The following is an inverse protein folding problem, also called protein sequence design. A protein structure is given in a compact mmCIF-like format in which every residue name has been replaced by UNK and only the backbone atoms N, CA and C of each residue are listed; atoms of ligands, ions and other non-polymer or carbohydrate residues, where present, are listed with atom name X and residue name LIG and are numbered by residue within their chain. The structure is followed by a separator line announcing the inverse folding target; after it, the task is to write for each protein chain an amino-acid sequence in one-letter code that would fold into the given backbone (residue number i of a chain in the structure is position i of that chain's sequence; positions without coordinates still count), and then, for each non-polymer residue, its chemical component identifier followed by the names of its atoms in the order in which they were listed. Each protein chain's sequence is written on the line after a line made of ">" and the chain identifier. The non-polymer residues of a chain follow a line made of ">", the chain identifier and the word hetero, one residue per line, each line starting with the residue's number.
data_IF_380558922239
#
_entry.id   IF_380558922239
#
_cell.length_a   1.000
_cell.length_b   1.000
_cell.length_c   1.000
_cell.angle_alpha   90.00
_cell.angle_beta   90.00
_cell.angle_gamma   90.00
#
_symmetry.space_group_name_H-M   'P 1'
#
loop_
_entity.id
_entity.type
_entity.pdbx_description
1 polymer ?
#
# COMPACT_ATOMS: atom_id res chain seq x y z
N UNK A 1 -17.08 27.68 15.11
CA UNK A 1 -15.71 28.14 14.17
C UNK A 1 -16.40 27.52 12.89
N UNK A 2 -16.18 27.81 11.88
CA UNK A 2 -16.81 27.30 10.37
C UNK A 2 -16.08 26.48 9.88
N UNK A 3 -16.53 24.94 10.21
CA UNK A 3 -15.79 24.15 8.81
C UNK A 3 -15.45 24.81 7.89
N UNK A 4 -14.66 25.50 7.49
CA UNK A 4 -14.13 24.97 5.73
C UNK A 4 -14.06 23.93 5.56
N UNK A 5 -15.48 23.95 4.32
CA UNK A 5 -16.10 22.62 3.27
C UNK A 5 -14.74 22.88 2.43
N UNK A 6 -13.41 22.06 2.94
CA UNK A 6 -12.59 21.76 1.72
C UNK A 6 -13.69 20.91 0.55
N UNK A 7 -13.88 21.55 -1.13
CA UNK A 7 -14.62 20.89 -1.56
C UNK A 7 -14.02 19.27 -1.36
N UNK A 8 -14.72 18.21 -1.85
CA UNK A 8 -14.53 16.79 -2.06
C UNK A 8 -13.21 16.47 -3.18
N UNK A 9 -13.41 17.27 -3.86
CA UNK A 9 -11.97 17.50 -5.22
C UNK A 9 -11.19 17.99 -4.54
N UNK A 10 -10.74 18.42 -3.41
CA UNK A 10 -9.82 19.18 -3.35
C UNK A 10 -8.95 17.52 -1.93
N UNK A 11 -9.54 16.72 -1.59
CA UNK A 11 -9.31 15.41 -1.06
C UNK A 11 -9.35 14.50 -2.08
N UNK A 12 -9.32 14.10 -3.16
CA UNK A 12 -9.41 13.49 -3.92
C UNK A 12 -7.97 13.46 -4.97
N UNK A 13 -8.24 14.62 -5.47
CA UNK A 13 -7.02 15.35 -6.07
C UNK A 13 -5.50 15.35 -5.74
N UNK A 14 -5.51 14.91 -4.63
CA UNK A 14 -3.84 14.86 -3.93
C UNK A 14 -3.19 13.08 -3.99
N UNK A 15 -4.53 12.16 -4.45
CA UNK A 15 -4.06 10.94 -4.84
C UNK A 15 -3.84 11.20 -6.53
N UNK A 16 -2.65 11.88 -6.62
CA UNK A 16 -1.55 11.42 -7.89
C UNK A 16 -1.97 9.86 -8.32
N UNK A 17 -2.37 9.79 -9.68
CA UNK A 17 -2.50 8.17 -9.89
C UNK A 17 -0.82 7.59 -9.67
N UNK A 18 -1.04 6.75 -8.42
CA UNK A 18 -0.38 6.25 -8.06
C UNK A 18 0.47 5.61 -8.70
N UNK A 19 1.26 5.43 -9.61
CA UNK A 19 2.11 4.83 -10.54
C UNK A 19 2.35 3.31 -9.49
N UNK A 20 1.95 2.24 -9.79
CA UNK A 20 2.10 0.85 -9.22
C UNK A 20 2.88 0.61 -9.26
N UNK A 21 3.86 1.17 -8.47
CA UNK A 21 5.33 0.91 -7.85
C UNK A 21 5.74 1.06 -6.35
N UNK A 22 4.39 -0.11 -6.05
CA UNK A 22 5.00 -0.65 -4.42
C UNK A 22 3.48 -1.74 -4.12
N UNK A 23 3.20 -2.60 -5.28
CA UNK A 23 3.00 -3.64 -4.64
C UNK A 23 3.78 -3.72 -3.12
N UNK A 24 3.14 -3.69 -2.25
CA UNK A 24 3.62 -3.31 -1.00
C UNK A 24 4.21 -5.09 -0.80
N UNK A 25 5.35 -5.63 -0.30
CA UNK A 25 5.81 -6.53 0.11
C UNK A 25 5.89 -6.49 1.10
N UNK A 26 4.99 -7.22 2.10
CA UNK A 26 5.05 -7.50 3.79
C UNK A 26 6.59 -8.61 3.63
N UNK A 27 6.95 -7.59 4.14
CA UNK A 27 8.66 -8.12 4.20
C UNK A 27 8.42 -9.53 5.35
N UNK A 28 9.03 -10.32 4.61
CA UNK A 28 9.38 -11.91 5.87
C UNK A 28 9.86 -11.23 6.89
N UNK A 29 9.71 -11.93 7.99
CA UNK A 29 10.95 -11.40 9.49
C UNK A 29 11.93 -12.18 9.14
N UNK A 30 13.06 -10.98 9.35
CA UNK A 30 14.35 -11.57 8.85
C UNK A 30 14.92 -12.21 10.77
N UNK A 31 15.41 -13.11 10.49
CA UNK A 31 16.02 -13.66 11.82
C UNK A 31 16.82 -12.86 12.22
N UNK A 32 16.62 -12.21 13.76
CA UNK A 32 17.30 -11.17 14.29
C UNK A 32 18.63 -11.70 14.85
N UNK A 33 20.16 -11.26 14.66
CA UNK A 33 21.05 -11.43 14.51
C UNK A 33 21.31 -12.00 16.37
N UNK A 34 21.47 -12.75 16.84
CA UNK A 34 21.46 -13.09 18.24
C UNK A 34 23.06 -12.54 18.80
N UNK A 35 22.80 -12.14 19.58
CA UNK A 35 24.06 -11.23 20.21
C UNK A 35 24.34 -11.78 21.58
N UNK A 36 23.58 -12.81 21.50
CA UNK A 36 24.20 -14.20 22.84
C UNK A 36 25.63 -14.76 22.15
N UNK A 37 26.97 -14.21 22.89
CA UNK A 37 27.56 -15.29 22.23
C UNK A 37 28.01 -16.43 23.73
N UNK A 38 27.14 -17.18 23.33
CA UNK A 38 26.58 -18.28 24.37
C UNK A 38 27.90 -19.79 23.49
N UNK A 39 29.04 -19.43 23.94
CA UNK A 39 29.82 -21.00 23.94
C UNK A 39 29.37 -22.21 23.96
N UNK A 40 28.10 -22.68 23.74
CA UNK A 40 28.39 -23.95 23.82
C UNK A 40 29.61 -24.86 23.38
N UNK A 41 30.23 -25.37 24.47
CA UNK A 41 31.00 -26.40 24.28
C UNK A 41 30.98 -27.61 23.10
N UNK A 42 31.66 -27.68 22.28
CA UNK A 42 31.58 -28.94 21.13
C UNK A 42 30.62 -30.19 21.84
N UNK A 43 29.82 -30.47 21.75
CA UNK A 43 29.60 -31.95 21.84
C UNK A 43 30.28 -33.38 21.79
N UNK A 44 30.54 -33.67 22.62
CA UNK A 44 31.95 -34.44 22.63
C UNK A 44 31.29 -35.93 22.61
N UNK A 45 30.38 -36.39 22.52
CA UNK A 45 29.97 -37.83 21.69
C UNK A 45 28.65 -37.24 21.05
N UNK A 46 29.34 -37.91 19.71
CA UNK A 46 28.47 -38.16 18.98
C UNK A 46 27.01 -38.88 18.76
N UNK A 47 25.90 -38.35 18.78
CA UNK A 47 24.75 -39.17 19.09
C UNK A 47 24.51 -40.01 18.03
N UNK A 48 23.98 -41.41 18.81
CA UNK A 48 24.16 -42.54 18.09
C UNK A 48 22.87 -42.43 16.43
N UNK A 49 24.07 -42.85 15.18
CA UNK A 49 23.21 -43.54 14.62
C UNK A 49 22.18 -44.15 14.63
N UNK A 50 21.01 -44.17 14.28
CA UNK A 50 19.77 -45.05 14.23
C UNK A 50 20.37 -46.48 13.16
N UNK A 51 20.64 -47.84 13.95
CA UNK A 51 21.22 -48.51 13.34
C UNK A 51 20.51 -49.05 12.23
N UNK A 52 20.76 -48.91 10.92
CA UNK A 52 19.90 -49.34 9.52
C UNK A 52 20.90 -49.87 8.67
N UNK A 53 21.37 -51.06 9.08
CA UNK A 53 22.77 -51.48 8.15
C UNK A 53 21.78 -52.36 6.72
N UNK A 54 20.66 -51.53 6.49
CA UNK A 54 20.46 -51.80 4.74
C UNK A 54 20.63 -50.69 4.50
N UNK A 55 21.09 -50.41 2.90
CA UNK A 55 21.11 -49.62 2.15
C UNK A 55 19.73 -49.03 1.89
N UNK A 56 19.28 -47.70 1.51
CA UNK A 56 17.75 -47.04 1.52
C UNK A 56 17.41 -47.44 0.36
N UNK A 57 16.15 -48.55 0.16
CA UNK A 57 15.74 -48.46 -1.31
C UNK A 57 15.68 -47.67 -1.97
N UNK A 58 16.28 -47.46 -3.24
CA UNK A 58 16.35 -46.21 -4.41
C UNK A 58 15.58 -45.58 -4.11
N UNK A 59 15.09 -43.83 -4.15
CA UNK A 59 13.94 -43.38 -4.33
C UNK A 59 13.11 -43.38 -5.46
N UNK A 60 11.85 -43.83 -5.65
CA UNK A 60 10.98 -44.16 -6.59
C UNK A 60 11.70 -42.84 -7.82
N UNK A 61 11.77 -42.98 -9.06
CA UNK A 61 12.35 -42.37 -10.20
C UNK A 61 11.11 -41.24 -10.19
N UNK A 62 11.58 -39.84 -10.49
CA UNK A 62 10.47 -38.81 -10.54
C UNK A 62 9.50 -39.20 -12.10
N UNK A 63 9.89 -39.99 -12.79
CA UNK A 63 9.56 -40.65 -14.17
C UNK A 63 8.34 -41.18 -13.72
N UNK A 64 8.13 -42.06 -12.62
CA UNK A 64 6.66 -42.45 -12.35
C UNK A 64 5.66 -41.70 -11.70
N UNK A 65 5.96 -40.41 -11.15
CA UNK A 65 5.13 -39.47 -10.71
C UNK A 65 4.01 -38.86 -11.51
N UNK A 66 2.48 -39.27 -11.55
CA UNK A 66 1.38 -38.78 -12.41
C UNK A 66 1.10 -37.05 -12.18
N UNK A 67 1.63 -36.53 -13.02
CA UNK A 67 1.94 -34.92 -12.65
C UNK A 67 0.85 -33.95 -12.46
N UNK A 68 -0.33 -34.86 -12.65
CA UNK A 68 -1.63 -34.54 -12.01
C UNK A 68 -2.35 -34.57 -10.95
N UNK A 69 -1.43 -35.83 -10.23
CA UNK A 69 -2.30 -36.21 -8.81
C UNK A 69 -2.15 -35.25 -7.76
N UNK A 70 -2.07 -33.83 -8.25
CA UNK A 70 -2.23 -32.61 -7.36
C UNK A 70 -3.12 -31.84 -7.66
N UNK A 71 -3.69 -32.15 -9.01
CA UNK A 71 -4.65 -31.01 -9.61
C UNK A 71 -3.98 -30.92 -11.55
N UNK A 72 -5.34 -30.62 -12.29
CA UNK A 72 -5.18 -30.90 -13.57
C UNK A 72 -4.52 -29.70 -14.40
N UNK A 73 -4.00 -28.62 -13.78
CA UNK A 73 -3.13 -27.92 -14.12
C UNK A 73 -1.71 -27.72 -13.85
N UNK A 74 -1.00 -27.93 -15.13
CA UNK A 74 0.63 -27.77 -14.84
C UNK A 74 0.89 -26.90 -13.98
N UNK A 75 2.20 -27.13 -12.92
CA UNK A 75 2.54 -26.05 -12.44
C UNK A 75 3.14 -24.95 -13.54
N UNK A 76 2.88 -23.79 -13.29
CA UNK A 76 3.58 -22.87 -13.96
C UNK A 76 5.26 -22.34 -12.89
N UNK A 77 6.07 -23.29 -13.89
CA UNK A 77 7.63 -23.16 -13.49
C UNK A 77 8.04 -21.60 -13.49
N UNK A 78 7.81 -20.71 -14.48
CA UNK A 78 8.13 -19.48 -14.09
C UNK A 78 7.62 -18.41 -13.57
N UNK A 79 6.26 -18.76 -12.79
CA UNK A 79 5.61 -18.27 -12.17
C UNK A 79 6.21 -18.98 -10.24
N UNK A 80 5.97 -20.27 -10.45
CA UNK A 80 6.98 -20.93 -8.99
C UNK A 80 8.17 -20.22 -9.07
N UNK A 81 9.19 -19.58 -10.06
CA UNK A 81 10.38 -19.15 -9.46
C UNK A 81 10.00 -17.83 -9.44
N UNK A 82 9.16 -17.13 -9.53
CA UNK A 82 9.36 -15.73 -9.44
C UNK A 82 8.81 -15.73 -7.68
N UNK A 83 7.88 -16.40 -7.28
CA UNK A 83 7.14 -16.51 -6.09
C UNK A 83 8.53 -16.85 -5.12
N UNK A 84 9.39 -17.55 -5.67
CA UNK A 84 10.76 -17.68 -4.47
C UNK A 84 11.91 -16.59 -4.49
N UNK A 85 11.53 -15.76 -5.39
CA UNK A 85 12.26 -14.62 -5.93
C UNK A 85 13.35 -14.89 -6.45
N UNK A 86 13.95 -15.92 -7.48
CA UNK A 86 14.18 -16.64 -8.70
C UNK A 86 13.91 -16.08 -9.69
N UNK A 87 14.33 -14.29 -9.78
CA UNK A 87 13.51 -13.46 -11.09
C UNK A 87 14.18 -13.49 -12.18
N UNK A 88 15.69 -14.03 -12.54
CA UNK A 88 16.44 -14.43 -13.56
C UNK A 88 15.68 -15.62 -14.79
N UNK A 89 15.44 -16.74 -13.38
CA UNK A 89 14.87 -18.01 -13.42
C UNK A 89 13.66 -17.45 -14.23
N UNK A 90 12.80 -17.19 -13.43
CA UNK A 90 11.03 -17.02 -13.81
C UNK A 90 11.01 -16.14 -15.13
N UNK A 91 12.31 -15.07 -15.24
CA UNK A 91 12.29 -14.51 -16.83
C UNK A 91 12.80 -15.46 -17.92
N UNK A 92 13.57 -16.15 -17.49
CA UNK A 92 14.13 -16.82 -19.16
C UNK A 92 12.99 -18.24 -19.00
N UNK A 93 12.15 -18.44 -17.78
CA UNK A 93 11.37 -19.61 -18.15
C UNK A 93 10.09 -19.15 -19.01
N UNK A 94 10.00 -17.85 -18.81
CA UNK A 94 8.83 -17.18 -19.22
C UNK A 94 8.84 -16.18 -20.71
N UNK A 95 9.89 -15.78 -20.96
CA UNK A 95 10.40 -15.46 -21.91
C UNK A 95 10.10 -16.10 -23.47
N UNK A 96 10.24 -17.16 -23.44
CA UNK A 96 9.90 -18.49 -24.68
C UNK A 96 8.42 -18.20 -24.85
N UNK A 97 7.82 -18.92 -23.65
CA UNK A 97 6.08 -18.98 -23.58
C UNK A 97 5.92 -17.29 -24.26
N UNK A 98 6.16 -16.04 -23.98
CA UNK A 98 6.00 -14.88 -23.88
C UNK A 98 5.90 -14.52 -25.64
N UNK A 99 7.20 -15.26 -26.19
CA UNK A 99 7.45 -14.51 -27.65
C UNK A 99 6.64 -15.58 -28.65
N UNK A 100 5.97 -17.01 -27.47
CA UNK A 100 4.90 -17.65 -28.08
C UNK A 100 3.75 -16.93 -27.99
N UNK A 101 3.36 -16.40 -27.51
CA UNK A 101 2.08 -15.51 -27.15
C UNK A 101 1.23 -16.17 -26.24
N UNK A 102 1.89 -16.64 -25.01
CA UNK A 102 1.09 -16.92 -24.22
C UNK A 102 0.94 -15.55 -23.05
N UNK A 103 -0.43 -14.90 -23.01
CA UNK A 103 -0.53 -13.81 -22.03
C UNK A 103 0.12 -13.77 -20.73
N UNK A 104 -0.03 -14.87 -19.93
CA UNK A 104 0.19 -15.04 -18.49
C UNK A 104 2.10 -14.68 -18.59
N UNK A 105 2.68 -15.31 -19.57
CA UNK A 105 4.31 -15.30 -19.60
C UNK A 105 4.50 -13.61 -19.99
N UNK A 106 3.76 -13.35 -20.82
CA UNK A 106 3.60 -12.20 -21.33
C UNK A 106 4.03 -10.84 -20.41
N UNK A 107 2.81 -10.89 -19.15
CA UNK A 107 2.69 -10.10 -18.51
C UNK A 107 3.71 -10.47 -17.39
N UNK A 108 4.06 -11.73 -16.84
CA UNK A 108 5.51 -11.84 -16.05
C UNK A 108 6.58 -11.32 -16.44
N UNK A 109 6.88 -11.90 -18.05
CA UNK A 109 8.10 -11.17 -18.19
C UNK A 109 8.00 -9.31 -18.14
N UNK A 110 7.00 -8.69 -18.54
CA UNK A 110 6.52 -7.26 -18.65
C UNK A 110 6.76 -6.62 -16.76
N UNK A 111 6.29 -7.37 -16.12
CA UNK A 111 6.19 -7.72 -14.49
C UNK A 111 8.00 -7.64 -13.53
N UNK A 112 8.78 -8.12 -14.50
CA UNK A 112 10.11 -8.47 -14.02
C UNK A 112 10.78 -7.22 -14.73
N UNK A 113 11.07 -6.62 -16.07
CA UNK A 113 11.51 -5.95 -16.58
C UNK A 113 10.88 -4.36 -15.76
N UNK A 114 9.91 -4.12 -16.05
CA UNK A 114 9.46 -3.02 -15.10
C UNK A 114 9.76 -2.70 -13.81
N UNK A 115 10.06 -3.98 -13.04
CA UNK A 115 10.89 -3.45 -11.80
C UNK A 115 12.19 -3.69 -11.69
N UNK A 116 13.14 -4.37 -12.94
CA UNK A 116 14.03 -4.70 -12.77
C UNK A 116 14.52 -5.73 -12.13
N UNK A 117 13.60 -7.13 -11.52
CA UNK A 117 13.80 -8.12 -11.14
C UNK A 117 15.20 -9.09 -11.19
N UNK A 118 16.47 -9.05 -10.95
CA UNK A 118 16.93 -9.79 -11.13
C UNK A 118 17.55 -9.91 -12.91
N UNK A 119 17.15 -8.93 -13.23
CA UNK A 119 17.28 -8.34 -14.50
C UNK A 119 17.73 -7.10 -14.80
N UNK A 120 18.22 -6.16 -15.74
CA UNK A 120 18.05 -4.75 -15.56
C UNK A 120 16.81 -4.13 -15.85
N UNK A 121 16.69 -3.40 -15.30
CA UNK A 121 15.43 -2.19 -15.68
C UNK A 121 14.85 -1.57 -17.24
N UNK A 122 13.93 -2.34 -17.34
CA UNK A 122 13.77 -2.00 -18.57
C UNK A 122 11.99 -1.65 -18.95
N UNK A 123 11.66 -0.38 -18.51
CA UNK A 123 10.16 -0.13 -18.77
C UNK A 123 9.56 0.00 -20.06
N UNK A 124 10.08 0.53 -21.20
CA UNK A 124 9.79 0.72 -22.03
C UNK A 124 9.52 -1.07 -23.15
N UNK A 125 10.46 -1.91 -22.59
CA UNK A 125 10.21 -3.16 -22.93
C UNK A 125 9.12 -3.78 -22.23
N UNK A 126 9.28 -3.88 -21.26
CA UNK A 126 7.92 -4.15 -20.66
C UNK A 126 6.71 -3.13 -21.21
N UNK A 127 6.61 -2.15 -21.53
CA UNK A 127 5.20 -1.79 -22.13
C UNK A 127 4.79 -2.47 -23.02
N UNK A 128 5.57 -2.82 -23.85
CA UNK A 128 5.70 -3.83 -24.86
C UNK A 128 4.86 -5.27 -24.86
N UNK A 129 5.79 -5.75 -23.93
CA UNK A 129 4.59 -7.01 -23.08
C UNK A 129 3.50 -6.80 -22.49
N UNK A 130 3.17 -5.77 -21.91
CA UNK A 130 1.82 -5.61 -21.21
C UNK A 130 0.98 -5.23 -22.37
N UNK A 131 1.13 -4.17 -23.37
CA UNK A 131 0.28 -4.07 -24.90
C UNK A 131 -0.27 -5.32 -25.29
N UNK A 132 1.00 -6.54 -25.54
CA UNK A 132 0.59 -7.90 -25.69
C UNK A 132 -0.38 -8.52 -25.57
N UNK A 133 0.00 -8.59 -24.16
CA UNK A 133 -0.88 -9.07 -22.63
C UNK A 133 -2.43 -8.61 -22.51
N UNK A 134 -2.81 -7.13 -22.93
CA UNK A 134 -3.40 -6.62 -22.88
C UNK A 134 -4.63 -6.66 -23.71
N UNK A 135 -3.76 -6.48 -25.15
CA UNK A 135 -4.72 -7.00 -26.38
C UNK A 135 -5.43 -8.02 -26.08
N UNK A 136 -4.65 -9.30 -25.61
CA UNK A 136 -5.41 -10.84 -25.18
C UNK A 136 -6.63 -10.66 -23.95
N UNK A 137 -6.83 -9.19 -23.56
CA UNK A 137 -7.31 -9.54 -22.22
C UNK A 137 -7.01 -9.37 -21.13
N UNK A 138 -5.89 -9.54 -20.58
CA UNK A 138 -5.69 -9.88 -19.41
C UNK A 138 -5.86 -9.02 -18.56
N UNK A 139 -6.52 -8.47 -17.27
CA UNK A 139 -6.95 -7.40 -16.31
C UNK A 139 -5.58 -7.00 -15.88
N UNK A 140 -4.68 -7.47 -15.55
CA UNK A 140 -3.49 -7.30 -14.81
C UNK A 140 -2.77 -5.99 -16.33
N UNK A 141 -2.42 -6.75 -17.34
CA UNK A 141 -1.66 -5.93 -18.17
C UNK A 141 -2.49 -5.11 -18.85
N UNK A 142 -4.00 -5.27 -18.86
CA UNK A 142 -4.81 -3.60 -19.19
C UNK A 142 -4.51 -2.77 -18.55
N UNK A 143 -4.41 -3.17 -16.97
CA UNK A 143 -4.62 -1.93 -16.18
C UNK A 143 -2.65 -1.68 -15.90
N UNK A 144 -1.91 -2.12 -16.06
CA UNK A 144 -0.55 -1.86 -15.94
C UNK A 144 -0.23 -1.05 -17.35
N UNK A 145 -0.78 -1.56 -18.65
CA UNK A 145 -0.43 -0.74 -19.73
C UNK A 145 -1.23 0.40 -19.62
N UNK A 146 -2.54 0.75 -19.43
CA UNK A 146 -3.32 1.98 -19.06
C UNK A 146 -2.43 2.99 -18.27
N UNK A 147 -1.48 2.72 -17.02
CA UNK A 147 -1.21 3.76 -16.57
C UNK A 147 0.18 3.82 -17.13
N UNK A 148 0.57 3.18 -17.85
CA UNK A 148 1.95 3.62 -18.89
C UNK A 148 1.64 4.69 -20.03
N UNK A 149 0.43 4.47 -20.42
CA UNK A 149 -0.04 5.54 -21.72
C UNK A 149 -0.63 6.91 -20.64
N UNK A 150 -0.89 6.85 -19.49
CA UNK A 150 -1.43 7.87 -18.90
C UNK A 150 -0.11 8.62 -18.86
N UNK A 151 1.16 7.89 -18.17
CA UNK A 151 2.13 8.71 -18.13
C UNK A 151 3.10 9.55 -19.47
N UNK A 152 3.00 8.44 -20.11
CA UNK A 152 3.54 8.93 -21.58
C UNK A 152 5.25 8.68 -21.60
N UNK A 153 6.03 8.09 -20.37
CA UNK A 153 7.09 8.49 -20.38
C UNK A 153 7.83 7.33 -21.26
N UNK A 154 7.32 6.40 -21.17
CA UNK A 154 7.87 4.86 -22.03
C UNK A 154 7.37 4.62 -23.17
N UNK A 155 5.71 5.04 -22.95
CA UNK A 155 5.15 5.15 -24.51
C UNK A 155 4.32 6.11 -24.95
N UNK A 156 4.15 6.52 -25.99
CA UNK A 156 3.44 7.47 -26.44
C UNK A 156 2.33 8.25 -25.68
N UNK A 157 2.23 9.25 -24.62
CA UNK A 157 0.18 9.60 -24.44
C UNK A 157 -0.69 9.13 -25.42
N UNK A 158 -1.73 7.86 -24.79
CA UNK A 158 -3.13 8.18 -25.43
C UNK A 158 -3.75 7.98 -24.22
N UNK A 159 -4.56 9.00 -23.69
CA UNK A 159 -5.16 9.03 -22.85
C UNK A 159 -6.89 8.19 -23.12
N UNK A 160 -7.38 8.01 -24.13
CA UNK A 160 -8.37 7.69 -24.90
C UNK A 160 -8.30 5.75 -24.87
N UNK A 161 -7.04 5.61 -25.10
CA UNK A 161 -6.45 4.16 -25.05
C UNK A 161 -6.94 4.15 -23.26
N UNK A 162 -5.79 4.47 -22.88
CA UNK A 162 -5.98 4.29 -21.47
C UNK A 162 -7.20 4.12 -20.82
N UNK A 163 -8.17 5.10 -21.35
CA UNK A 163 -9.41 4.61 -20.41
C UNK A 163 -9.88 3.86 -21.13
N UNK A 164 -10.24 3.18 -22.48
CA UNK A 164 -10.46 1.78 -22.71
C UNK A 164 -9.86 0.35 -21.75
N UNK A 165 -8.68 0.81 -21.88
CA UNK A 165 -8.37 -0.45 -21.48
C UNK A 165 -8.56 -0.21 -19.54
N UNK A 166 -8.20 0.82 -19.08
CA UNK A 166 -9.04 0.47 -17.86
C UNK A 166 -10.02 0.37 -16.93
N UNK A 167 -10.96 0.91 -17.81
CA UNK A 167 -12.50 0.55 -18.16
C UNK A 167 -12.38 -1.06 -18.17
N UNK A 168 -12.00 -1.89 -19.39
CA UNK A 168 -12.04 -3.09 -19.92
C UNK A 168 -11.37 -3.79 -18.37
N UNK A 169 -10.53 -3.40 -17.81
CA UNK A 169 -9.85 -4.32 -16.44
C UNK A 169 -10.51 -4.00 -15.15
N UNK A 170 -11.31 -2.98 -15.04
CA UNK A 170 -11.92 -2.85 -14.17
C UNK A 170 -12.87 -3.96 -14.00
N UNK A 171 -13.87 -3.85 -15.44
CA UNK A 171 -14.81 -4.92 -15.71
C UNK A 171 -15.07 -5.84 -15.55
N UNK A 172 -13.27 -6.63 -15.68
CA UNK A 172 -12.93 -7.67 -15.65
C UNK A 172 -12.54 -8.00 -14.04
N UNK A 173 -12.97 -7.06 -13.02
CA UNK A 173 -12.67 -7.63 -11.98
C UNK A 173 -11.20 -6.99 -11.46
N UNK A 174 -10.15 -6.46 -11.93
CA UNK A 174 -8.62 -5.81 -11.58
C UNK A 174 -9.25 -4.74 -10.78
N UNK A 175 -9.47 -4.93 -8.83
CA UNK A 175 -9.74 -4.43 -7.74
C UNK A 175 -8.68 -3.25 -8.09
N UNK A 176 -7.65 -2.74 -8.31
CA UNK A 176 -6.80 -1.44 -8.84
C UNK A 176 -7.34 -0.63 -9.91
N UNK A 177 -7.80 -1.18 -10.80
CA UNK A 177 -8.56 -0.57 -11.98
C UNK A 177 -10.30 -0.15 -11.91
N UNK A 178 -10.88 -0.97 -10.99
CA UNK A 178 -11.99 -0.72 -10.55
C UNK A 178 -11.35 0.65 -9.33
N UNK A 179 -10.82 0.96 -8.45
CA UNK A 179 -10.40 2.13 -7.70
C UNK A 179 -9.88 3.38 -9.28
N UNK A 180 -8.76 3.31 -9.88
CA UNK A 180 -8.66 4.34 -11.01
C UNK A 180 -9.51 4.47 -11.78
N UNK A 181 -10.37 3.56 -12.36
CA UNK A 181 -11.71 4.11 -13.21
C UNK A 181 -12.45 4.53 -12.42
N UNK A 182 -13.04 4.31 -11.33
CA UNK A 182 -13.89 5.13 -10.35
C UNK A 182 -13.59 6.55 -10.14
N UNK A 183 -11.93 6.82 -10.24
CA UNK A 183 -11.33 8.62 -10.06
C UNK A 183 -11.52 9.02 -11.75
N UNK A 184 -11.37 7.91 -12.52
CA UNK A 184 -11.01 9.00 -14.15
C UNK A 184 -12.66 9.33 -14.22
N UNK A 185 -14.06 8.57 -13.65
CA UNK A 185 -15.07 8.70 -13.69
C UNK A 185 -15.29 10.18 -13.41
N UNK A 186 -15.31 10.44 -12.03
CA UNK A 186 -15.27 11.77 -10.98
C UNK A 186 -14.14 12.58 -11.57
N UNK A 187 -13.37 12.37 -11.95
CA UNK A 187 -11.95 13.68 -12.90
C UNK A 187 -13.32 14.09 -14.04
N UNK A 188 -13.66 13.05 -14.82
CA UNK A 188 -14.39 13.57 -16.18
C UNK A 188 -15.98 14.65 -15.57
N UNK A 189 -16.49 13.87 -14.68
CA UNK A 189 -17.56 14.16 -14.53
C UNK A 189 -17.97 14.60 -12.70
N UNK A 190 -17.19 15.71 -12.36
CA UNK A 190 -17.03 16.00 -11.48
C UNK A 190 -18.67 16.11 -10.36
N UNK A 191 -19.58 15.92 -11.27
CA UNK A 191 -20.89 16.03 -10.05
C UNK A 191 -21.65 15.11 -9.67
N UNK A 192 -22.97 15.01 -9.48
CA UNK A 192 -23.53 14.21 -8.74
C UNK A 192 -23.75 12.55 -9.83
N UNK A 193 -22.90 12.74 -11.09
CA UNK A 193 -23.32 11.84 -12.07
C UNK A 193 -22.42 11.16 -12.73
N UNK A 194 -21.68 11.70 -12.31
CA UNK A 194 -19.87 11.04 -12.67
C UNK A 194 -19.63 10.31 -10.92
N UNK A 195 -19.71 11.21 -9.66
CA UNK A 195 -20.01 10.00 -8.73
C UNK A 195 -21.07 8.57 -8.65
N UNK A 196 -22.02 9.27 -9.26
CA UNK A 196 -23.34 7.74 -9.54
C UNK A 196 -22.71 7.25 -10.38
N UNK A 197 -21.90 7.27 -11.18
CA UNK A 197 -21.27 6.39 -12.54
C UNK A 197 -20.31 5.32 -11.68
N UNK A 198 -19.39 6.19 -10.76
CA UNK A 198 -18.26 5.54 -10.04
C UNK A 198 -18.43 4.73 -8.73
N UNK A 199 -19.19 4.99 -7.79
CA UNK A 199 -19.37 4.53 -6.78
C UNK A 199 -19.62 2.85 -6.98
N UNK A 200 -20.24 2.29 -7.74
CA UNK A 200 -20.71 0.79 -8.24
C UNK A 200 -18.95 0.20 -7.83
N UNK A 201 -17.98 1.01 -8.84
CA UNK A 201 -16.53 0.62 -8.99
C UNK A 201 -15.72 0.68 -7.34
N UNK A 202 -15.58 1.90 -6.83
CA UNK A 202 -15.40 1.68 -5.54
C UNK A 202 -15.91 1.16 -5.00
N UNK A 203 -17.23 0.64 -4.87
CA UNK A 203 -17.83 -0.34 -3.87
C UNK A 203 -17.19 -1.90 -4.15
N UNK A 204 -17.08 -2.45 -5.23
CA UNK A 204 -15.95 -3.67 -5.78
C UNK A 204 -15.05 -3.48 -5.17
N UNK A 205 -14.31 -2.26 -5.23
CA UNK A 205 -12.44 -2.44 -4.75
C UNK A 205 -12.21 -2.33 -3.65
N UNK A 206 -13.60 -1.56 -2.56
CA UNK A 206 -13.51 -1.68 -0.89
C UNK A 206 -13.82 -2.80 -0.72
N UNK A 207 -14.70 -3.82 -1.39
CA UNK A 207 -15.03 -5.13 -1.16
C UNK A 207 -14.01 -6.36 -1.28
N UNK A 208 -12.89 -5.95 -1.77
CA UNK A 208 -11.63 -6.88 -2.12
C UNK A 208 -10.24 -6.53 -1.00
N UNK A 209 -11.02 -5.33 0.22
CA UNK A 209 -10.05 -4.69 1.22
C UNK A 209 -8.82 -3.59 0.61
N UNK A 210 -9.08 -3.23 -0.71
CA UNK A 210 -8.18 -2.15 -0.76
C UNK A 210 -8.69 -1.09 -0.39
N UNK A 211 -7.74 -0.47 0.42
CA UNK A 211 -7.38 0.55 1.33
C UNK A 211 -7.96 2.09 0.84
N UNK A 212 -7.69 2.52 -0.22
CA UNK A 212 -7.79 3.58 -0.79
C UNK A 212 -9.49 3.66 -1.51
N UNK A 213 -9.66 2.92 -2.06
CA UNK A 213 -11.04 2.39 -2.39
C UNK A 213 -12.13 2.20 -1.09
N UNK A 214 -11.63 1.98 0.51
CA UNK A 214 -12.28 1.72 1.75
C UNK A 214 -12.23 3.11 2.20
N UNK A 215 -11.27 4.03 1.99
CA UNK A 215 -10.96 5.39 2.14
C UNK A 215 -12.05 6.36 1.62
N UNK A 216 -12.43 6.16 -0.11
CA UNK A 216 -13.32 6.78 -1.42
C UNK A 216 -14.27 6.25 -0.85
N UNK A 217 -14.64 5.07 -0.42
CA UNK A 217 -16.01 5.06 0.34
C UNK A 217 -16.73 5.78 1.23
N UNK A 218 -15.57 5.60 2.69
CA UNK A 218 -15.51 6.58 3.53
C UNK A 218 -16.06 8.15 3.66
N UNK A 219 -15.48 8.40 2.40
CA UNK A 219 -15.64 10.15 2.04
C UNK A 219 -17.19 9.97 1.46
N UNK A 220 -17.40 8.91 0.34
CA UNK A 220 -18.79 8.83 -0.02
C UNK A 220 -20.14 9.10 0.88
N UNK A 221 -19.41 8.14 2.19
CA UNK A 221 -20.81 7.95 3.12
C UNK A 221 -20.56 9.12 4.31
N UNK A 222 -19.00 9.46 4.19
CA UNK A 222 -19.12 11.11 5.17
C UNK A 222 -20.41 11.86 4.62
N UNK A 223 -19.97 12.06 3.22
CA UNK A 223 -20.86 13.68 2.27
C UNK A 223 -21.97 13.17 1.58
N UNK A 224 -22.14 11.72 1.33
CA UNK A 224 -23.50 11.38 1.00
C UNK A 224 -23.93 11.56 -0.58
N UNK A 225 -22.85 11.79 -1.70
CA UNK A 225 -22.40 11.57 -2.62
C UNK A 225 -23.04 10.15 -3.57
N UNK A 226 -22.77 10.29 -4.77
CA UNK A 226 -23.56 8.71 -5.40
C UNK A 226 -24.21 8.15 -5.52
N UNK A 227 -25.31 9.31 -4.90
CA UNK A 227 -26.41 8.38 -4.84
C UNK A 227 -26.63 7.33 -3.32
N UNK A 228 -25.04 7.56 -2.28
CA UNK A 228 -25.52 7.13 -0.32
C UNK A 228 -26.20 8.29 -0.07
N UNK A 229 -26.68 8.06 0.92
CA UNK A 229 -27.36 8.72 2.14
C UNK A 229 -26.12 9.00 3.13
N UNK A 230 -25.80 10.09 3.54
CA UNK A 230 -24.99 10.19 4.85
C UNK A 230 -25.38 9.45 5.87
N UNK A 231 -23.64 8.82 5.80
CA UNK A 231 -23.72 7.91 7.38
C UNK A 231 -22.35 7.39 7.61
N UNK A 232 -22.01 8.53 8.59
CA UNK A 232 -20.80 9.20 9.20
C UNK A 232 -20.48 7.50 10.20
N UNK A 233 -21.29 6.81 10.29
CA UNK A 233 -20.81 5.60 11.17
C UNK A 233 -20.22 4.68 10.24
N UNK A 234 -21.41 4.55 9.26
CA UNK A 234 -20.64 3.68 7.90
C UNK A 234 -19.00 4.29 7.43
N UNK A 235 -19.21 5.75 7.66
CA UNK A 235 -17.78 5.98 6.85
C UNK A 235 -16.68 5.55 7.83
N UNK A 236 -17.15 5.96 9.23
CA UNK A 236 -15.32 5.67 10.22
C UNK A 236 -15.50 4.27 11.05
N UNK A 237 -16.11 3.36 10.23
CA UNK A 237 -16.45 2.02 10.15
C UNK A 237 -15.16 1.43 8.70
N UNK A 238 -15.58 2.49 7.68
CA UNK A 238 -14.66 2.60 6.53
C UNK A 238 -12.88 3.14 6.62
N UNK A 239 -12.51 3.98 7.04
CA UNK A 239 -12.02 4.67 7.84
C UNK A 239 -10.72 4.09 8.36
N UNK A 240 -11.92 2.71 9.76
CA UNK A 240 -10.97 2.22 10.47
C UNK A 240 -10.26 0.81 9.96
N UNK A 241 -10.56 0.50 8.93
CA UNK A 241 -10.53 -0.69 8.05
C UNK A 241 -9.36 -0.09 6.78
N UNK A 242 -9.10 1.08 6.05
CA UNK A 242 -8.14 1.31 5.98
C UNK A 242 -7.24 1.62 6.77
N UNK A 243 -7.32 2.34 7.79
CA UNK A 243 -6.01 2.53 9.05
C UNK A 243 -5.66 1.72 9.12
N UNK A 244 -6.19 1.02 9.70
CA UNK A 244 -5.67 -1.02 10.03
C UNK A 244 -4.70 -1.36 8.79
N UNK A 245 -4.59 -1.29 7.38
CA UNK A 245 -3.67 -1.06 6.53
C UNK A 245 -2.86 -0.57 6.35
N UNK A 246 -2.31 0.55 7.40
CA UNK A 246 -1.11 1.25 7.59
C UNK A 246 -1.60 3.01 6.38
N UNK A 247 -2.71 2.69 6.14
CA UNK A 247 -3.23 4.07 5.52
C UNK A 247 -3.30 5.40 6.36
N UNK A 248 -2.08 5.97 6.25
CA UNK A 248 -1.78 7.14 6.96
C UNK A 248 -2.98 8.50 7.09
N UNK A 249 -3.85 8.29 5.72
CA UNK A 249 -4.77 9.59 6.28
C UNK A 249 -5.65 9.36 6.47
N UNK A 250 -6.13 8.09 6.54
CA UNK A 250 -6.93 7.31 7.27
C UNK A 250 -6.82 7.61 8.55
N UNK A 251 -5.87 6.31 8.86
CA UNK A 251 -5.38 7.23 10.44
C UNK A 251 -5.56 8.38 10.99
N UNK A 252 -5.27 9.39 10.30
CA UNK A 252 -5.22 10.64 10.85
C UNK A 252 -6.72 10.98 10.80
N UNK A 253 -7.46 10.93 9.69
CA UNK A 253 -9.23 11.20 9.60
C UNK A 253 -9.47 10.26 10.68
N UNK A 254 -9.41 9.14 10.83
CA UNK A 254 -9.85 8.42 12.15
C UNK A 254 -9.75 8.78 13.22
N UNK A 255 -8.49 9.28 13.68
CA UNK A 255 -8.39 9.96 14.97
C UNK A 255 -8.87 11.32 15.36
N UNK A 256 -9.20 12.28 14.01
CA UNK A 256 -9.88 13.26 14.11
C UNK A 256 -11.32 13.06 14.57
N UNK A 257 -12.03 12.22 13.96
CA UNK A 257 -13.31 11.54 13.71
C UNK A 257 -12.99 11.01 15.71
N UNK A 258 -12.93 10.42 15.67
CA UNK A 258 -12.42 9.61 17.25
C UNK A 258 -12.77 10.96 18.49
N UNK A 259 -11.88 12.13 18.33
CA UNK A 259 -11.47 13.09 19.00
C UNK A 259 -12.93 13.75 19.00
N UNK A 260 -13.77 14.19 18.09
CA UNK A 260 -15.01 14.83 17.72
C UNK A 260 -16.02 14.15 18.60
N UNK A 261 -15.83 12.26 18.31
CA UNK A 261 -17.01 11.77 18.61
C UNK A 261 -17.73 12.11 17.23
N UNK A 262 -17.64 12.26 15.71
CA UNK A 262 -18.13 11.98 14.68
C UNK A 262 -18.10 10.37 14.28
N UNK A 263 -19.65 10.08 13.72
CA UNK A 263 -20.06 8.63 13.54
C UNK A 263 -19.90 7.33 14.71
N UNK A 264 -19.80 7.84 15.77
CA UNK A 264 -19.60 7.45 17.17
C UNK A 264 -19.10 7.88 18.23
N UNK A 265 -19.05 7.37 19.42
CA UNK A 265 -18.47 7.36 21.04
C UNK A 265 -17.01 8.23 20.50
N UNK A 266 -16.82 9.15 21.60
CA UNK A 266 -15.37 9.92 21.41
C UNK A 266 -14.31 9.26 21.86
N UNK A 267 -13.46 8.60 21.61
CA UNK A 267 -11.96 8.29 22.36
C UNK A 267 -10.57 8.28 21.72
N UNK A 268 -10.36 9.23 23.03
CA UNK A 268 -9.64 10.30 22.35
C UNK A 268 -7.97 9.56 22.60
N UNK A 269 -7.66 8.38 23.26
CA UNK A 269 -6.37 7.23 23.67
C UNK A 269 -6.38 6.56 22.49
N UNK A 270 -7.42 6.25 21.58
CA UNK A 270 -7.42 5.54 20.73
C UNK A 270 -6.76 6.47 19.61
N UNK A 271 -7.48 7.95 19.17
CA UNK A 271 -6.64 8.87 18.03
C UNK A 271 -5.59 8.91 18.63
N UNK A 272 -5.24 9.55 19.52
CA UNK A 272 -3.42 9.45 19.78
C UNK A 272 -3.09 7.99 19.45
N UNK A 273 -3.61 6.84 19.58
CA UNK A 273 -2.50 5.90 19.32
C UNK A 273 -2.82 6.14 17.53
N UNK A 274 -4.01 5.83 17.06
CA UNK A 274 -3.33 6.48 15.59
C UNK A 274 -3.19 7.25 15.06
N UNK A 275 -3.27 8.90 15.50
CA UNK A 275 -2.14 9.51 14.94
C UNK A 275 -0.45 9.42 15.46
N UNK A 276 -0.29 8.85 16.82
CA UNK A 276 1.08 8.25 16.73
C UNK A 276 2.00 7.34 15.77
N UNK A 277 0.97 6.47 15.35
CA UNK A 277 1.10 5.08 14.36
C UNK A 277 1.27 5.86 13.26
N UNK A 278 0.81 7.39 13.02
CA UNK A 278 1.32 7.55 10.91
C UNK A 278 2.23 8.18 11.26
N UNK A 279 2.69 8.98 12.63
CA UNK A 279 3.90 9.91 12.72
C UNK A 279 5.17 8.97 12.70
N UNK A 280 4.54 7.77 12.99
CA UNK A 280 5.96 7.05 13.55
C UNK A 280 6.32 6.11 11.82
N UNK A 281 4.93 6.55 10.68
CA UNK A 281 5.23 6.27 9.56
C UNK A 281 5.83 7.43 9.35
N UNK A 282 6.08 8.43 9.58
CA UNK A 282 6.78 9.58 8.60
C UNK A 282 5.45 10.29 8.45
N UNK A 283 4.77 10.27 8.66
CA UNK A 283 3.95 11.22 7.74
C UNK A 283 3.57 12.41 8.30
N UNK A 284 4.11 13.88 7.92
CA UNK A 284 5.04 15.08 8.06
C UNK A 284 3.41 15.26 8.84
N UNK A 285 2.37 15.30 8.64
CA UNK A 285 1.25 16.32 9.09
C UNK A 285 0.59 15.51 10.43
N UNK A 286 0.76 13.95 10.52
CA UNK A 286 0.26 13.15 11.46
C UNK A 286 1.75 13.69 12.82
N UNK A 287 2.91 14.14 12.28
CA UNK A 287 3.84 14.56 13.63
C UNK A 287 3.16 15.77 13.93
N UNK A 288 3.13 16.95 12.75
CA UNK A 288 2.52 17.89 13.51
C UNK A 288 1.50 17.66 14.54
N UNK A 289 0.32 17.34 14.14
CA UNK A 289 -0.79 16.53 15.05
C UNK A 289 -0.69 16.03 16.57
N UNK A 290 0.18 15.26 16.53
CA UNK A 290 0.57 14.37 16.96
C UNK A 290 1.58 15.34 18.67
N UNK A 291 2.21 16.19 17.82
CA UNK A 291 3.06 17.59 18.52
C UNK A 291 2.05 18.29 19.54
N UNK A 292 0.62 18.59 18.84
CA UNK A 292 -0.94 18.46 19.35
C UNK A 292 -1.26 18.23 20.46
N UNK A 293 -1.79 16.94 20.23
CA UNK A 293 -2.27 16.24 21.19
C UNK A 293 -1.04 15.93 22.30
N UNK A 294 0.37 16.07 22.48
CA UNK A 294 1.04 16.07 23.58
C UNK A 294 1.51 17.47 24.44
N UNK A 295 0.98 18.67 23.28
CA UNK A 295 0.76 20.01 23.73
C UNK A 295 -0.06 20.07 24.84
N UNK A 296 -1.50 19.38 24.12
CA UNK A 296 -2.39 19.48 25.26
C UNK A 296 -3.44 18.79 25.96
N UNK A 297 -2.34 17.37 26.11
CA UNK A 297 -3.03 16.13 26.91
C UNK A 297 -3.47 15.34 26.39
N UNK A 298 -4.20 15.38 25.17
CA UNK A 298 -5.69 14.86 23.96
C UNK A 298 -4.80 13.75 24.05
N UNK A 299 -5.82 12.57 24.72
CA UNK A 299 -5.58 10.94 25.27
C UNK A 299 -4.38 10.59 25.16
N UNK A 300 -3.50 11.14 25.94
CA UNK A 300 -2.04 11.22 26.86
C UNK A 300 -1.75 12.19 28.23
N UNK A 301 -0.94 11.96 28.95
CA UNK A 301 -0.51 12.88 29.59
C UNK A 301 0.49 13.92 28.96
N UNK A 302 -0.21 15.10 29.38
CA UNK A 302 1.03 16.38 28.35
C UNK A 302 2.43 16.43 28.86
N UNK A 303 3.16 16.24 27.87
CA UNK A 303 4.53 16.19 27.25
C UNK A 303 5.07 17.13 26.60
N UNK A 304 5.21 18.54 27.09
CA UNK A 304 5.79 19.79 26.23
C UNK A 304 6.88 19.07 25.78
N UNK A 305 7.93 18.19 25.84
CA UNK A 305 9.06 18.50 25.57
C UNK A 305 9.01 17.41 24.28
N UNK A 306 8.00 16.40 24.17
CA UNK A 306 7.99 15.31 23.03
C UNK A 306 6.74 16.10 21.95
N UNK A 307 6.21 16.97 22.45
CA UNK A 307 5.03 17.94 21.84
C UNK A 307 6.33 18.93 20.59
N UNK A 308 7.11 19.78 21.34
CA UNK A 308 7.83 20.04 20.83
C UNK A 308 8.90 19.42 19.85
N UNK A 309 9.97 18.24 20.39
CA UNK A 309 10.70 17.12 19.60
C UNK A 309 9.86 16.75 18.04
N UNK A 310 8.81 16.18 18.22
CA UNK A 310 7.85 15.95 17.16
C UNK A 310 7.05 16.77 16.53
N UNK A 311 7.26 18.33 16.57
CA UNK A 311 7.25 19.36 15.93
C UNK A 311 8.57 19.98 15.25
N UNK A 312 9.41 19.60 15.87
CA UNK A 312 10.75 20.02 15.58
C UNK A 312 10.99 19.30 13.76
N UNK A 313 10.98 17.88 14.10
CA UNK A 313 10.95 16.80 13.29
C UNK A 313 10.22 17.62 11.90
N UNK A 314 8.68 17.92 11.73
CA UNK A 314 8.02 18.11 11.17
C UNK A 314 8.17 19.17 10.40
N UNK A 315 8.87 20.38 11.39
CA UNK A 315 9.27 21.44 10.74
C UNK A 315 10.33 21.51 10.06
N UNK A 316 10.73 20.62 10.37
CA UNK A 316 12.40 20.12 9.24
C UNK A 316 11.79 19.37 7.86
N UNK A 317 11.05 18.75 8.44
CA UNK A 317 10.31 18.37 6.53
C UNK A 317 9.97 19.54 5.89
N UNK A 318 9.38 20.43 6.64
CA UNK A 318 9.12 21.86 5.91
C UNK A 318 7.70 22.30 6.46
N UNK A 319 6.98 21.31 7.35
CA UNK A 319 5.75 21.73 7.72
C UNK A 319 5.41 23.20 8.38
N UNK A 320 5.08 24.13 8.49
CA UNK A 320 4.99 25.41 8.80
C UNK A 320 3.78 25.50 9.91
N UNK A 321 3.71 25.34 11.01
CA UNK A 321 2.18 25.84 12.19
C UNK A 321 3.13 27.01 12.76
N UNK A 322 2.16 28.12 12.60
CA UNK A 322 2.26 29.32 13.33
C UNK A 322 1.80 29.18 14.94
N UNK A 323 1.07 28.46 15.33
CA UNK A 323 1.14 27.95 16.25
C UNK A 323 2.02 27.49 17.36
N UNK A 324 2.73 26.10 16.39
CA UNK A 324 3.64 25.74 17.64
C UNK A 324 4.82 26.22 17.15
N UNK A 325 4.97 26.97 16.33
CA UNK A 325 5.92 28.14 16.17
C UNK A 325 6.53 29.08 17.58
N UNK A 326 5.29 29.39 17.77
CA UNK A 326 5.08 30.09 18.87
C UNK A 326 4.82 29.45 20.66
N UNK A 327 4.45 28.19 20.57
CA UNK A 327 4.90 27.37 21.31
C UNK A 327 6.26 26.81 21.42
N UNK A 328 6.90 26.57 20.92
CA UNK A 328 8.18 26.38 20.65
C UNK A 328 9.29 27.46 20.95
N UNK A 329 9.02 28.52 20.69
CA UNK A 329 9.60 29.94 21.25
C UNK A 329 9.50 30.66 22.54
N UNK A 330 8.25 29.73 23.52
CA UNK A 330 7.86 29.87 24.75
C UNK A 330 8.33 28.92 25.70
N UNK A 331 9.62 27.84 25.29
CA UNK A 331 9.74 26.82 25.92
C UNK A 331 10.86 27.44 26.67
N UNK A 332 11.22 26.77 27.73
CA UNK A 332 13.16 27.45 28.64
C UNK A 332 13.95 26.79 27.43
N UNK A 333 15.07 27.03 28.15
CA UNK A 333 16.13 26.79 27.26
C UNK A 333 16.73 25.00 27.71
N UNK A 334 16.70 24.64 28.72
CA UNK A 334 16.36 23.43 28.88
C UNK A 334 15.69 22.41 28.08
N UNK A 335 14.09 22.51 28.36
CA UNK A 335 12.98 21.79 27.59
C UNK A 335 13.66 21.73 26.22
N UNK A 336 13.78 23.00 25.50
CA UNK A 336 14.46 23.41 24.30
C UNK A 336 15.43 22.23 23.54
N UNK A 337 16.55 22.38 24.70
CA UNK A 337 17.64 21.15 24.70
C UNK A 337 17.33 20.00 24.84
N UNK A 338 16.70 19.77 25.72
CA UNK A 338 15.95 18.20 25.38
C UNK A 338 15.04 17.83 24.19
N UNK A 339 14.36 18.63 23.93
CA UNK A 339 13.10 18.49 22.70
C UNK A 339 14.08 18.46 21.52
N UNK A 340 15.36 19.28 21.16
CA UNK A 340 15.93 18.53 20.46
C UNK A 340 16.83 17.62 19.98
N UNK A 341 17.48 17.08 21.11
CA UNK A 341 17.67 15.54 21.57
C UNK A 341 17.14 14.49 20.89
N UNK A 342 16.07 14.67 21.31
CA UNK A 342 14.45 13.53 21.02
C UNK A 342 14.32 13.61 19.72
N UNK A 343 14.40 14.97 19.30
CA UNK A 343 13.80 15.09 17.75
C UNK A 343 14.94 14.34 16.87
N UNK A 344 16.32 14.48 17.41
CA UNK A 344 17.28 13.82 16.49
C UNK A 344 17.32 12.37 16.57
N UNK A 345 16.51 11.13 17.43
CA UNK A 345 16.21 10.28 17.85
C UNK A 345 14.76 9.65 17.36
N UNK A 346 13.73 10.24 17.06
CA UNK A 346 12.40 10.59 15.71
C UNK A 346 12.46 9.89 15.14
N UNK A 347 11.85 8.88 14.12
CA UNK A 347 12.27 8.13 12.91
C UNK A 347 12.61 9.05 12.04
#
# INVERSE_FOLDING_TARGET
>A
MASARLPLQALLAAVMIQTAAAAETVPLPQPKPDTGMHTDKPIENQLPQPATTAEPAPLPSADNINPDRFGAKPADAAYGAFQRGLYKTAYNLALVRAQNGDPAAQTLVAEILSRGLGVPLNAAEAAKWYALAAEQGVPESQFQYALMLLDGRYVKKDEKEAYALMQAAAEAGNRLAQFNFAQMLVQQDPGDAGWSKAVSYYERAAATGLADAQYAMSQIYANGVGGKTRDDAHARRLLAQAARQNYDTAQIDLAAWMIEGRGGARDLKSAFGWTKQAAEGGNVAAENRLAKLYMEGIGVDPDLVLAAAWYIVARRAGLIDPQMDDFLQGLSDDQTKQALQKANRLP
#
